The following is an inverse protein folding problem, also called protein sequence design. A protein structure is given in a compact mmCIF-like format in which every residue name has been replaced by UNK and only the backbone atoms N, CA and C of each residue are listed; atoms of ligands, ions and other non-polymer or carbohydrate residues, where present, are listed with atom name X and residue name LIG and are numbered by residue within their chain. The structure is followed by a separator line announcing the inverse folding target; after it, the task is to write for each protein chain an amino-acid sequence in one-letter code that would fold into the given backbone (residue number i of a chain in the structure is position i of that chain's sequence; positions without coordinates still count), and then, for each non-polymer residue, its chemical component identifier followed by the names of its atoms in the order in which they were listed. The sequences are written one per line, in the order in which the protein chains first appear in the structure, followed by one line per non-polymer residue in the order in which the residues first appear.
data_IF_975779137031
#
_entry.id   IF_975779137031
#
_cell.length_a   1.000
_cell.length_b   1.000
_cell.length_c   1.000
_cell.angle_alpha   90.00
_cell.angle_beta   90.00
_cell.angle_gamma   90.00
#
_symmetry.space_group_name_H-M   'P 1'
#
loop_
_entity.id
_entity.type
_entity.pdbx_description
1 polymer ?
#
# COMPACT_ATOMS: atom_id res chain seq x y z
N UNK A 1 33.56 4.70 5.29
CA UNK A 1 32.83 3.73 4.61
C UNK A 1 31.19 2.79 4.84
N UNK A 2 31.56 2.99 6.45
CA UNK A 2 30.35 1.75 6.77
C UNK A 2 29.12 2.82 6.68
N UNK A 3 29.25 4.36 6.30
CA UNK A 3 27.85 5.23 6.14
C UNK A 3 26.98 4.88 5.13
N UNK A 4 27.45 4.48 4.42
CA UNK A 4 26.60 3.93 2.60
C UNK A 4 26.22 2.05 2.98
N UNK A 5 26.34 1.58 3.36
CA UNK A 5 25.86 -0.03 3.72
C UNK A 5 24.59 0.14 4.29
N UNK A 6 23.98 0.69 5.30
CA UNK A 6 22.48 1.13 5.78
C UNK A 6 22.02 1.44 4.78
N UNK A 7 22.30 2.52 3.71
CA UNK A 7 20.85 2.71 2.50
C UNK A 7 20.93 1.93 1.37
N UNK A 8 21.97 1.13 1.74
CA UNK A 8 21.90 0.14 0.23
C UNK A 8 21.17 -1.28 0.92
N UNK A 9 21.47 -1.44 2.33
CA UNK A 9 20.57 -2.81 2.48
C UNK A 9 19.15 -2.27 3.01
N UNK A 10 18.62 -0.95 3.52
CA UNK A 10 17.27 -0.53 2.96
C UNK A 10 16.61 -0.65 1.80
N UNK A 11 17.64 -0.18 0.75
CA UNK A 11 17.50 -0.27 -0.70
C UNK A 11 16.96 -1.71 -1.10
N UNK A 12 17.87 -2.58 -0.67
CA UNK A 12 17.51 -4.00 -0.59
C UNK A 12 16.64 -4.82 -0.18
N UNK A 13 16.32 -4.34 0.97
CA UNK A 13 14.88 -4.73 1.16
C UNK A 13 14.22 -4.62 0.84
N UNK A 14 13.65 -2.86 0.40
CA UNK A 14 12.55 -2.45 0.13
C UNK A 14 12.40 -3.28 -1.72
N UNK A 15 13.56 -3.33 -2.24
CA UNK A 15 13.17 -3.97 -3.73
C UNK A 15 12.99 -5.47 -3.59
N UNK A 16 13.38 -6.16 -2.23
CA UNK A 16 13.08 -7.73 -2.10
C UNK A 16 11.90 -7.63 -1.68
N UNK A 17 11.05 -6.90 -0.61
CA UNK A 17 9.84 -7.24 -0.51
C UNK A 17 9.24 -6.42 -1.91
N UNK A 18 9.53 -5.60 -2.29
CA UNK A 18 8.47 -5.55 -3.71
C UNK A 18 8.78 -6.50 -4.92
N UNK A 19 10.02 -6.76 -4.87
CA UNK A 19 10.07 -8.12 -5.93
C UNK A 19 9.39 -9.55 -5.21
N UNK A 20 9.25 -9.48 -3.88
CA UNK A 20 8.40 -11.01 -3.45
C UNK A 20 7.03 -10.63 -3.45
N UNK A 21 6.60 -9.42 -3.82
CA UNK A 21 5.42 -8.82 -3.57
C UNK A 21 4.77 -9.09 -5.37
N UNK A 22 5.44 -9.22 -6.30
CA UNK A 22 5.82 -9.08 -8.03
C UNK A 22 5.52 -10.57 -7.98
N UNK A 23 6.47 -11.65 -7.68
CA UNK A 23 6.41 -13.10 -7.50
C UNK A 23 5.20 -13.69 -7.10
N UNK A 24 4.54 -13.50 -5.92
CA UNK A 24 3.48 -14.42 -5.65
C UNK A 24 2.06 -13.41 -6.52
N UNK A 25 2.59 -12.67 -6.84
CA UNK A 25 1.11 -12.63 -8.16
C UNK A 25 0.09 -12.10 -7.64
N UNK A 26 0.80 -11.19 -6.81
CA UNK A 26 -0.97 -10.09 -6.36
C UNK A 26 -1.66 -9.45 -7.39
N UNK A 27 -1.04 -9.11 -8.80
CA UNK A 27 -1.99 -8.56 -9.59
C UNK A 27 -3.28 -8.96 -9.82
N UNK A 28 -2.96 -10.16 -9.87
CA UNK A 28 -4.31 -10.89 -10.00
C UNK A 28 -5.26 -10.70 -8.74
N UNK A 29 -4.78 -11.09 -7.45
CA UNK A 29 -6.03 -10.79 -6.51
C UNK A 29 -6.17 -9.43 -6.75
N UNK A 30 -5.11 -8.15 -7.00
CA UNK A 30 -5.49 -7.08 -6.57
C UNK A 30 -6.65 -6.65 -7.49
N UNK A 31 -6.65 -7.53 -8.54
CA UNK A 31 -7.70 -7.27 -9.81
C UNK A 31 -9.08 -7.96 -9.19
N UNK A 32 -9.15 -9.29 -8.45
CA UNK A 32 -10.56 -9.16 -7.84
C UNK A 32 -10.73 -8.32 -6.74
N UNK A 33 -10.03 -7.99 -6.12
CA UNK A 33 -10.06 -7.26 -4.73
C UNK A 33 -10.33 -5.72 -5.56
N UNK A 34 -10.27 -5.78 -6.45
CA UNK A 34 -10.57 -3.70 -6.96
C UNK A 34 -12.06 -4.42 -7.32
N UNK A 35 -12.65 -4.93 -8.12
CA UNK A 35 -13.70 -5.42 -8.42
C UNK A 35 -14.89 -5.56 -7.07
N UNK A 36 -14.47 -5.88 -6.60
CA UNK A 36 -15.26 -6.44 -4.98
C UNK A 36 -15.13 -4.65 -3.84
N UNK A 37 -14.23 -4.14 -4.29
CA UNK A 37 -14.10 -2.85 -3.49
C UNK A 37 -14.98 -2.18 -4.59
N UNK A 38 -14.77 -1.84 -5.85
CA UNK A 38 -15.78 -0.96 -6.48
C UNK A 38 -17.37 -1.71 -6.43
N UNK A 39 -17.91 -2.76 -5.94
CA UNK A 39 -19.20 -3.71 -5.63
C UNK A 39 -19.74 -2.71 -4.54
N UNK A 40 -18.83 -2.69 -3.11
CA UNK A 40 -18.77 -1.67 -2.26
C UNK A 40 -19.66 0.16 -2.15
N UNK A 41 -19.81 0.28 -3.44
CA UNK A 41 -19.87 2.01 -3.55
C UNK A 41 -19.42 2.85 -2.61
N UNK A 42 -19.82 3.64 -1.71
CA UNK A 42 -19.46 4.42 -0.45
C UNK A 42 -18.49 3.80 0.25
N UNK A 43 -18.51 2.57 0.74
CA UNK A 43 -17.59 2.21 1.53
C UNK A 43 -16.39 1.70 0.86
N UNK A 44 -16.18 2.05 -0.59
CA UNK A 44 -15.00 1.09 -0.76
C UNK A 44 -13.72 1.87 -0.35
N UNK A 45 -13.45 3.56 -0.05
CA UNK A 45 -12.60 4.21 0.00
C UNK A 45 -12.06 3.59 1.84
N UNK A 46 -13.32 3.60 2.05
CA UNK A 46 -12.65 3.32 3.99
C UNK A 46 -12.05 2.33 3.88
N UNK A 47 -12.90 0.83 3.40
CA UNK A 47 -11.99 -0.33 3.63
C UNK A 47 -10.64 -0.68 2.16
N UNK A 48 -10.57 0.44 1.48
CA UNK A 48 -9.15 0.64 0.87
C UNK A 48 -7.99 1.31 1.79
N UNK A 49 -8.25 2.17 2.51
CA UNK A 49 -7.75 3.23 3.37
C UNK A 49 -7.14 1.90 4.64
N UNK A 50 -8.34 0.91 5.28
CA UNK A 50 -7.87 0.52 6.27
C UNK A 50 -6.73 -0.60 5.48
N UNK A 51 -6.78 -0.92 4.73
CA UNK A 51 -6.13 -2.12 3.50
C UNK A 51 -4.64 -1.31 3.45
N UNK A 52 -4.79 0.08 2.97
CA UNK A 52 -3.34 0.29 3.17
C UNK A 52 -2.51 0.76 4.15
N UNK A 53 -3.48 1.16 5.25
CA UNK A 53 -2.93 0.87 6.86
C UNK A 53 -2.16 -0.42 6.93
N UNK A 54 -2.48 -1.53 7.33
CA UNK A 54 -2.25 -2.57 7.07
C UNK A 54 -0.82 -2.98 6.59
N UNK A 55 -0.86 -2.88 4.96
CA UNK A 55 0.23 -2.77 3.82
C UNK A 55 1.16 -2.33 4.27
N UNK A 56 1.21 -0.78 4.85
CA UNK A 56 2.31 0.26 5.92
C UNK A 56 2.91 -0.62 6.84
N UNK A 57 1.73 -1.16 7.46
CA UNK A 57 2.19 -1.76 9.07
C UNK A 57 2.91 -2.98 8.71
N UNK A 58 2.94 -3.64 7.13
CA UNK A 58 3.46 -5.07 6.84
C UNK A 58 4.83 -4.44 6.14
N UNK A 59 5.00 -3.14 5.79
CA UNK A 59 6.00 -2.59 4.82
C UNK A 59 5.87 -2.83 3.33
N UNK A 60 4.78 -3.14 2.94
CA UNK A 60 4.50 -3.52 2.06
C UNK A 60 4.52 -2.34 0.58
N UNK A 61 5.39 -2.64 -0.64
CA UNK A 61 5.05 -1.24 -1.56
C UNK A 61 3.53 -0.86 -1.58
N UNK A 62 3.41 0.63 -1.14
CA UNK A 62 2.13 0.87 -1.32
C UNK A 62 2.25 1.89 -2.86
N UNK A 63 3.28 1.82 -3.45
CA UNK A 63 2.84 2.04 -5.14
C UNK A 63 2.26 1.64 -5.75
N UNK A 64 1.77 -0.18 -5.83
CA UNK A 64 0.77 -0.53 -6.28
C UNK A 64 -0.23 0.18 -5.86
N UNK A 65 -0.61 0.22 -4.15
CA UNK A 65 -2.12 0.52 -4.05
C UNK A 65 -2.67 1.80 -4.21
N UNK A 66 -1.46 2.90 -4.40
CA UNK A 66 -1.80 4.22 -4.67
C UNK A 66 -1.79 4.05 -6.26
N UNK A 67 -1.53 3.27 -6.92
CA UNK A 67 -1.56 3.46 -8.36
C UNK A 67 -3.45 2.72 -8.47
N UNK A 68 -3.70 1.63 -8.03
CA UNK A 68 -5.03 1.26 -8.02
C UNK A 68 -6.33 2.10 -7.14
N UNK A 69 -5.66 2.79 -6.02
CA UNK A 69 -6.80 3.71 -5.63
C UNK A 69 -7.20 4.36 -6.65
N UNK A 70 -6.29 5.32 -7.59
CA UNK A 70 -6.54 6.41 -8.55
C UNK A 70 -7.45 5.72 -9.46
N UNK A 71 -7.51 4.40 -9.71
CA UNK A 71 -7.86 3.86 -10.54
C UNK A 71 -9.65 3.31 -10.44
N UNK A 72 -9.44 3.16 -9.04
CA UNK A 72 -11.01 2.79 -8.58
C UNK A 72 -11.68 3.56 -8.10
N UNK A 73 -11.16 4.75 -7.49
CA UNK A 73 -11.83 6.32 -6.89
C UNK A 73 -11.47 7.39 -7.59
N UNK A 74 -11.17 7.50 -8.89
CA UNK A 74 -10.70 8.38 -9.40
C UNK A 74 -9.67 9.44 -8.35
N UNK A 75 -9.26 10.40 -9.43
CA UNK A 75 -7.88 11.56 -8.60
C UNK A 75 -8.23 11.88 -7.37
N UNK A 76 -9.32 12.24 -7.43
CA UNK A 76 -9.80 13.05 -5.83
C UNK A 76 -9.81 12.35 -4.80
N UNK A 77 -11.06 11.29 -4.77
CA UNK A 77 -11.36 10.40 -3.67
C UNK A 77 -10.12 9.25 -3.68
N UNK A 78 -9.49 8.58 -5.02
CA UNK A 78 -8.36 8.09 -4.79
C UNK A 78 -7.54 8.35 -3.61
N UNK A 79 -6.59 9.84 -3.87
CA UNK A 79 -5.71 10.74 -2.77
C UNK A 79 -5.97 10.65 -1.43
N UNK A 80 -7.63 11.13 -1.30
CA UNK A 80 -7.76 11.59 0.34
C UNK A 80 -7.60 10.06 0.58
N UNK A 81 -8.31 8.87 0.21
CA UNK A 81 -7.81 7.44 0.54
C UNK A 81 -6.71 6.94 0.71
N UNK A 82 -5.92 7.76 -0.04
CA UNK A 82 -4.33 6.99 -0.03
C UNK A 82 -3.63 7.67 1.75
N UNK A 83 -3.98 9.11 1.33
CA UNK A 83 -3.51 10.07 2.53
C UNK A 83 -4.04 9.51 3.99
N UNK A 84 -4.55 9.21 4.03
CA UNK A 84 -5.82 8.62 5.13
C UNK A 84 -5.22 7.48 5.55
N UNK A 85 -5.22 6.52 4.69
CA UNK A 85 -4.58 4.85 5.01
C UNK A 85 -3.36 5.03 4.87
N UNK A 86 -2.45 6.21 4.45
CA UNK A 86 -0.84 6.24 4.68
C UNK A 86 -0.68 6.79 5.99
N UNK A 87 -1.74 7.69 6.85
CA UNK A 87 -1.15 8.12 7.63
C UNK A 87 -1.57 7.48 9.29
N UNK A 88 -2.68 6.71 8.82
CA UNK A 88 -2.84 5.56 10.00
C UNK A 88 -1.79 4.54 9.52
N UNK A 89 -1.55 4.48 8.63
CA UNK A 89 -0.44 3.06 8.75
C UNK A 89 0.93 3.61 9.38
N UNK A 90 0.99 4.73 9.21
CA UNK A 90 2.48 5.35 10.14
C UNK A 90 1.99 5.44 11.40
N UNK A 91 0.83 5.86 11.33
CA UNK A 91 0.07 6.24 13.12
C UNK A 91 0.68 4.84 13.73
N UNK A 92 0.17 3.46 13.36
CA UNK A 92 -0.16 2.30 13.65
C UNK A 92 1.47 1.33 13.86
N UNK A 93 1.97 2.08 13.03
CA UNK A 93 3.79 1.66 12.85
C UNK A 93 4.75 2.58 14.17
N UNK A 94 4.36 3.38 14.15
CA UNK A 94 4.80 4.62 15.37
C UNK A 94 3.72 3.62 16.69
N UNK A 95 2.73 3.44 16.65
CA UNK A 95 2.17 2.65 17.65
C UNK A 95 2.95 1.15 18.40
N UNK A 96 3.21 0.58 17.16
CA UNK A 96 3.42 -0.64 17.95
C UNK A 96 5.47 -0.90 17.75
N UNK A 97 5.70 0.18 17.31
CA UNK A 97 7.35 0.23 17.67
C UNK A 97 8.14 0.65 18.93
#
# INVERSE_FOLDING_TARGET
MKKWLKPMLILALVVGSALTARFLGLDRQLGALRDWIGAQGVWGPFLFAGLYALATVFAIPGSALTIAAGALFGSVIGVITVICGATLGATFCFLIA
#
